data_IF_664727414139
#
_entry.id   IF_664727414139
#
_cell.length_a   1.000
_cell.length_b   1.000
_cell.length_c   1.000
_cell.angle_alpha   90.00
_cell.angle_beta   90.00
_cell.angle_gamma   90.00
#
_symmetry.space_group_name_H-M   'P 1'
#
loop_
_entity.id
_entity.type
_entity.pdbx_description
1 polymer ?
#
# COMPACT_ATOMS: atom_id res chain seq x y z
N UNK A 1 53.43 -11.11 39.97
CA UNK A 1 52.43 -10.40 39.84
C UNK A 1 51.97 -10.53 38.55
N UNK A 2 50.55 -10.85 38.54
CA UNK A 2 50.35 -11.01 36.83
C UNK A 2 48.81 -9.67 36.54
N UNK A 3 49.25 -8.76 35.63
CA UNK A 3 48.67 -8.01 35.23
C UNK A 3 47.26 -8.56 33.99
N UNK A 4 46.24 -8.87 34.76
CA UNK A 4 44.75 -8.87 33.90
C UNK A 4 44.53 -7.43 32.70
N UNK A 5 44.70 -8.12 31.40
CA UNK A 5 44.61 -6.91 30.57
C UNK A 5 42.61 -7.37 30.79
N UNK A 6 42.12 -6.09 31.20
CA UNK A 6 40.75 -5.97 30.72
C UNK A 6 40.44 -5.13 29.45
N UNK A 7 39.95 -7.10 28.55
CA UNK A 7 39.06 -6.81 27.21
C UNK A 7 38.21 -6.05 27.16
N UNK A 8 37.90 -4.67 26.97
CA UNK A 8 36.43 -4.20 26.64
C UNK A 8 36.23 -5.07 25.50
N UNK A 9 34.62 -5.79 25.37
CA UNK A 9 33.91 -5.80 24.53
C UNK A 9 33.48 -4.70 24.20
N UNK A 10 33.53 -3.58 23.14
CA UNK A 10 32.35 -3.35 22.67
C UNK A 10 31.64 -3.91 21.62
N UNK A 11 30.39 -4.48 22.13
CA UNK A 11 29.42 -5.15 21.51
C UNK A 11 29.30 -4.42 20.13
N UNK A 12 29.25 -3.89 18.84
CA UNK A 12 28.52 -3.11 18.28
C UNK A 12 27.69 -3.68 18.18
N UNK A 13 26.21 -2.30 18.44
CA UNK A 13 24.99 -2.81 18.38
C UNK A 13 25.02 -2.93 16.61
N UNK A 14 25.15 -4.15 16.08
CA UNK A 14 24.27 -4.31 14.72
C UNK A 14 22.80 -3.63 14.33
N UNK A 15 23.22 -2.42 13.87
CA UNK A 15 21.53 -2.27 13.85
C UNK A 15 20.91 -3.17 12.92
N UNK A 16 20.33 -3.84 13.17
CA UNK A 16 19.56 -4.89 11.81
C UNK A 16 18.73 -4.37 10.84
N UNK A 17 19.13 -4.50 9.69
CA UNK A 17 18.27 -3.44 8.74
C UNK A 17 16.97 -4.22 9.25
N UNK A 18 16.25 -3.27 9.12
CA UNK A 18 14.44 -3.23 9.01
C UNK A 18 13.74 -3.99 7.72
N UNK A 19 13.06 -4.99 8.08
CA UNK A 19 12.33 -5.96 7.03
C UNK A 19 11.41 -4.88 6.04
N UNK A 20 11.15 -5.10 5.01
CA UNK A 20 10.28 -4.73 4.05
C UNK A 20 8.74 -4.21 4.47
N UNK A 21 8.69 -5.15 5.14
CA UNK A 21 6.93 -5.03 6.08
C UNK A 21 7.41 -4.10 7.15
N UNK A 22 8.23 -3.46 8.23
CA UNK A 22 8.38 -2.32 8.82
C UNK A 22 8.95 -1.53 8.13
N UNK A 23 9.50 -1.48 7.15
CA UNK A 23 9.68 -0.23 6.54
C UNK A 23 8.26 0.39 5.99
N UNK A 24 7.33 -0.51 5.79
CA UNK A 24 5.86 -0.14 4.98
C UNK A 24 4.88 0.40 5.72
N UNK A 25 5.37 -0.51 6.94
CA UNK A 25 3.61 -0.19 8.26
C UNK A 25 4.57 1.11 9.05
N UNK A 26 6.54 1.48 8.80
CA UNK A 26 6.74 2.73 9.51
C UNK A 26 6.06 4.25 8.09
N UNK A 27 6.45 3.96 6.94
CA UNK A 27 5.79 5.07 6.09
C UNK A 27 4.18 4.89 6.33
N UNK A 28 3.77 3.98 6.77
CA UNK A 28 1.69 4.30 6.52
C UNK A 28 1.42 4.58 8.19
N UNK A 29 2.51 5.00 9.33
CA UNK A 29 2.52 5.54 10.39
C UNK A 29 2.97 6.93 10.12
N UNK A 30 4.09 7.57 9.72
CA UNK A 30 4.90 8.50 9.39
C UNK A 30 4.21 9.42 8.38
N UNK A 31 3.57 8.83 7.30
CA UNK A 31 2.71 9.68 5.99
C UNK A 31 1.32 9.46 6.15
N UNK A 32 1.23 7.77 5.78
CA UNK A 32 -0.55 7.74 5.05
C UNK A 32 -1.46 7.92 6.29
N UNK A 33 -1.07 7.80 7.61
CA UNK A 33 -1.88 8.06 8.42
C UNK A 33 -2.24 9.64 9.42
N UNK A 34 -1.18 10.18 8.62
CA UNK A 34 -0.57 11.97 9.39
C UNK A 34 -1.48 12.94 8.49
N UNK A 35 -2.18 13.81 8.98
CA UNK A 35 -3.10 14.89 8.64
C UNK A 35 -2.06 15.70 7.70
N UNK A 36 -2.63 16.46 6.33
CA UNK A 36 -1.82 17.11 5.61
C UNK A 36 -2.63 18.06 5.02
N UNK A 37 -2.07 19.54 4.93
CA UNK A 37 -3.30 20.43 4.88
C UNK A 37 -3.44 20.06 3.19
N UNK A 38 -2.54 19.35 2.32
CA UNK A 38 -3.50 19.30 0.78
C UNK A 38 -4.77 18.61 1.03
N UNK A 39 -4.64 17.53 2.35
CA UNK A 39 -5.89 17.15 2.33
C UNK A 39 -7.05 17.34 2.76
N UNK A 40 -6.75 18.84 3.03
CA UNK A 40 -7.93 19.99 4.04
C UNK A 40 -7.74 18.88 5.11
N UNK A 41 -6.67 18.97 6.18
CA UNK A 41 -5.98 18.29 7.30
C UNK A 41 -6.48 16.93 7.47
N UNK A 42 -7.22 16.20 6.29
CA UNK A 42 -6.85 14.33 6.66
C UNK A 42 -5.87 13.88 6.32
N UNK A 43 -5.51 12.66 6.52
CA UNK A 43 -4.51 12.11 6.06
C UNK A 43 -4.60 11.63 4.51
N UNK A 44 -3.47 11.02 3.71
CA UNK A 44 -3.64 10.34 2.96
C UNK A 44 -4.65 9.89 2.42
N UNK A 45 -4.60 8.57 3.85
CA UNK A 45 -5.64 7.66 3.76
C UNK A 45 -6.45 7.69 5.13
N UNK A 46 -7.63 8.48 5.49
CA UNK A 46 -8.27 8.42 6.73
C UNK A 46 -8.53 7.22 7.42
N UNK A 47 -8.31 6.61 6.42
CA UNK A 47 -9.38 4.82 7.22
C UNK A 47 -7.90 4.21 7.57
N UNK A 48 -6.31 4.22 7.00
CA UNK A 48 -5.62 3.48 7.87
C UNK A 48 -5.17 2.68 8.70
N UNK A 49 -5.26 4.06 9.67
CA UNK A 49 -5.04 4.30 11.53
C UNK A 49 -5.70 3.47 11.47
N UNK A 50 -7.36 3.56 11.61
CA UNK A 50 -8.80 3.11 12.29
C UNK A 50 -8.08 1.21 11.90
N UNK A 51 -7.70 0.83 10.51
CA UNK A 51 -7.74 -0.46 10.19
C UNK A 51 -6.67 -1.11 10.60
N UNK A 52 -5.14 -0.08 10.60
CA UNK A 52 -4.58 -1.16 11.50
C UNK A 52 -4.31 -1.22 12.96
N UNK A 53 -4.76 -0.23 13.40
CA UNK A 53 -5.08 -0.16 14.57
C UNK A 53 -6.24 -1.36 15.38
N UNK A 54 -7.06 -1.57 14.48
CA UNK A 54 -7.72 -2.87 14.84
C UNK A 54 -7.11 -4.21 13.97
N UNK A 55 -6.29 -4.39 13.51
CA UNK A 55 -5.70 -5.18 13.60
C UNK A 55 -6.37 -6.09 11.74
N UNK A 56 -6.98 -5.60 11.14
CA UNK A 56 -7.75 -5.20 9.71
C UNK A 56 -6.93 -5.36 8.74
N UNK A 57 -5.28 -5.53 8.69
CA UNK A 57 -4.33 -5.14 8.12
C UNK A 57 -3.27 -6.35 7.44
N UNK A 58 -3.00 -7.35 6.33
CA UNK A 58 -1.71 -8.05 6.64
C UNK A 58 -1.47 -7.46 5.98
N UNK A 59 0.44 -8.05 6.08
CA UNK A 59 1.47 -7.62 4.56
C UNK A 59 1.60 -8.92 4.28
N UNK A 60 1.94 -9.42 3.30
CA UNK A 60 2.90 -10.43 3.08
C UNK A 60 3.57 -9.90 1.82
N UNK A 61 5.12 -10.30 2.13
CA UNK A 61 6.48 -10.03 1.74
C UNK A 61 6.70 -11.58 0.76
N UNK A 62 6.49 -10.83 -0.95
CA UNK A 62 6.85 -11.77 -1.73
C UNK A 62 8.73 -11.50 -1.50
N UNK A 63 9.67 -12.66 -1.47
CA UNK A 63 10.31 -13.04 -1.33
C UNK A 63 11.03 -14.17 -2.35
N UNK A 64 10.49 -14.86 -3.45
CA UNK A 64 10.90 -15.60 -4.14
C UNK A 64 10.86 -14.70 -5.80
N UNK A 65 11.36 -15.68 -6.71
CA UNK A 65 11.14 -15.16 -7.98
C UNK A 65 10.52 -15.84 -9.04
N UNK A 66 9.45 -16.64 -8.61
CA UNK A 66 8.00 -16.27 -9.01
C UNK A 66 7.09 -15.52 -8.50
N UNK A 67 6.99 -14.53 -8.88
CA UNK A 67 5.96 -13.64 -8.02
C UNK A 67 4.32 -14.61 -8.23
N UNK A 68 4.02 -14.77 -9.27
CA UNK A 68 2.70 -15.31 -9.62
C UNK A 68 1.77 -16.19 -8.92
N UNK A 69 2.45 -17.19 -8.74
CA UNK A 69 1.54 -18.43 -7.74
C UNK A 69 1.31 -17.62 -6.16
N UNK A 70 2.28 -17.39 -5.51
CA UNK A 70 1.67 -16.59 -4.47
C UNK A 70 1.44 -15.68 -4.12
N UNK A 71 1.39 -14.85 -5.01
CA UNK A 71 -0.04 -13.81 -5.14
C UNK A 71 -1.44 -14.14 -5.44
N UNK A 72 -2.14 -14.90 -5.90
CA UNK A 72 -2.83 -15.47 -6.40
C UNK A 72 -3.26 -16.34 -4.79
N UNK A 73 -2.30 -17.11 -4.62
CA UNK A 73 -2.43 -18.15 -3.01
C UNK A 73 -2.62 -17.06 -2.30
N UNK A 74 -2.10 -16.04 -1.73
CA UNK A 74 -2.09 -14.54 -1.17
C UNK A 74 -3.73 -14.26 -0.88
N UNK A 75 -4.35 -13.60 -2.03
CA UNK A 75 -6.07 -13.26 -2.61
C UNK A 75 -6.38 -14.33 -2.08
N UNK A 76 -6.23 -15.47 -2.57
CA UNK A 76 -7.46 -16.52 -2.03
C UNK A 76 -8.06 -16.86 -0.82
N UNK A 77 -6.47 -17.04 0.03
CA UNK A 77 -6.55 -17.16 1.32
C UNK A 77 -6.97 -16.08 1.95
N UNK A 78 -6.85 -14.95 1.83
CA UNK A 78 -7.47 -13.60 2.55
C UNK A 78 -8.71 -13.89 2.94
N UNK A 79 -8.93 -13.74 4.53
CA UNK A 79 -9.94 -13.58 4.68
C UNK A 79 -10.57 -12.28 5.49
N UNK A 80 -11.28 -11.61 4.25
CA UNK A 80 -11.85 -10.21 3.76
C UNK A 80 -13.21 -10.04 4.89
N UNK A 81 -13.69 -11.17 5.25
CA UNK A 81 -14.59 -10.61 6.21
C UNK A 81 -14.17 -10.37 7.49
N UNK A 82 -13.06 -10.91 8.19
CA UNK A 82 -12.35 -10.34 9.05
C UNK A 82 -11.47 -9.29 9.32
N UNK A 83 -10.59 -9.29 7.87
CA UNK A 83 -9.88 -8.33 7.62
C UNK A 83 -10.36 -6.88 6.57
N UNK A 84 -9.80 -5.95 6.83
CA UNK A 84 -10.31 -5.15 5.42
C UNK A 84 -9.28 -5.15 4.00
N UNK A 85 -7.94 -5.13 4.46
CA UNK A 85 -6.34 -4.90 3.51
C UNK A 85 -5.50 -5.68 3.47
N UNK A 86 -5.25 -6.20 2.22
CA UNK A 86 -3.72 -7.18 2.30
C UNK A 86 -2.84 -6.26 1.63
N UNK A 87 -1.85 -6.09 1.76
CA UNK A 87 -0.67 -5.31 1.51
C UNK A 87 0.66 -6.32 1.05
N UNK A 88 0.72 -6.58 -0.41
CA UNK A 88 1.40 -7.53 -1.02
C UNK A 88 3.03 -6.80 -1.26
N UNK A 89 3.48 -7.22 -0.62
CA UNK A 89 5.31 -6.28 -0.93
C UNK A 89 6.06 -6.87 -1.68
N UNK A 90 7.02 -6.53 -2.18
CA UNK A 90 7.71 -6.62 -3.65
C UNK A 90 8.79 -5.90 -3.91
N UNK A 91 9.69 -6.58 -4.51
CA UNK A 91 11.38 -5.92 -4.52
C UNK A 91 11.22 -5.10 -6.18
N UNK A 92 11.14 -3.97 -5.46
CA UNK A 92 10.86 -2.58 -6.81
C UNK A 92 11.81 -3.04 -8.14
N UNK A 93 13.00 -3.77 -8.46
CA UNK A 93 13.94 -3.63 -8.61
C UNK A 93 13.50 -4.98 -9.91
N UNK A 94 12.93 -5.89 -9.63
CA UNK A 94 12.35 -7.09 -9.80
C UNK A 94 10.79 -6.67 -10.72
N UNK A 95 9.72 -5.88 -9.93
CA UNK A 95 8.85 -5.32 -10.53
C UNK A 95 8.84 -3.44 -11.40
N UNK A 96 8.61 -4.41 -12.69
CA UNK A 96 8.56 -2.58 -13.54
C UNK A 96 7.19 -2.28 -13.14
N UNK A 97 7.45 -0.69 -13.65
CA UNK A 97 6.54 0.21 -13.26
C UNK A 97 5.07 -0.57 -14.46
N UNK A 98 5.34 -0.70 -15.77
CA UNK A 98 4.52 -1.73 -16.79
C UNK A 98 4.35 -2.94 -16.07
N UNK A 99 5.10 -4.01 -15.59
CA UNK A 99 4.53 -5.22 -14.77
C UNK A 99 3.48 -5.49 -14.29
N UNK A 100 3.60 -4.07 -12.91
CA UNK A 100 3.12 -4.15 -11.80
C UNK A 100 1.93 -3.31 -11.88
N UNK A 101 1.83 -2.47 -13.12
CA UNK A 101 -0.16 -1.99 -13.61
C UNK A 101 -0.38 -3.32 -14.48
N UNK A 102 0.26 -4.05 -15.25
CA UNK A 102 -0.77 -5.18 -16.39
C UNK A 102 -0.96 -6.26 -15.32
N UNK A 103 -0.05 -6.57 -14.06
CA UNK A 103 -0.73 -7.70 -13.28
C UNK A 103 -1.95 -7.17 -12.43
N UNK A 104 -1.79 -5.73 -12.10
CA UNK A 104 -3.28 -5.52 -11.03
C UNK A 104 -4.40 -5.30 -12.05
N UNK A 105 -3.81 -4.50 -13.32
CA UNK A 105 -5.18 -5.12 -14.10
C UNK A 105 -5.40 -6.29 -14.30
N UNK A 106 -4.91 -7.11 -14.73
CA UNK A 106 -5.56 -9.03 -14.53
C UNK A 106 -5.65 -9.16 -13.39
N UNK A 107 -5.37 -9.05 -11.81
CA UNK A 107 -6.12 -9.28 -11.10
C UNK A 107 -7.16 -8.73 -10.78
N UNK A 108 -7.34 -7.43 -10.82
CA UNK A 108 -8.68 -6.58 -10.84
C UNK A 108 -9.89 -7.56 -11.96
N UNK A 109 -9.14 -7.62 -13.39
CA UNK A 109 -10.16 -8.52 -13.66
C UNK A 109 -10.72 -9.82 -13.05
N UNK A 110 -9.32 -10.99 -12.50
CA UNK A 110 -10.03 -11.71 -11.87
C UNK A 110 -10.94 -11.58 -10.95
N UNK A 111 -10.38 -10.97 -9.94
CA UNK A 111 -11.43 -10.61 -8.91
C UNK A 111 -12.48 -9.64 -8.72
N UNK A 112 -12.75 -9.47 -10.27
CA UNK A 112 -14.23 -8.14 -10.06
C UNK A 112 -15.21 -8.36 -9.43
N UNK A 113 -15.27 -10.34 -9.45
CA UNK A 113 -16.79 -10.38 -8.92
C UNK A 113 -16.41 -11.04 -7.77
N UNK A 114 -15.70 -11.03 -7.48
CA UNK A 114 -15.16 -11.13 -5.32
C UNK A 114 -15.32 -9.51 -4.75
N UNK A 115 -15.73 -8.95 -5.61
CA UNK A 115 -16.10 -7.25 -5.09
C UNK A 115 -14.28 -6.40 -4.17
N UNK A 116 -13.38 -7.07 -5.25
CA UNK A 116 -11.74 -6.96 -4.56
C UNK A 116 -11.76 -5.51 -5.77
N UNK A 117 -10.56 -5.32 -5.30
CA UNK A 117 -10.15 -4.10 -5.75
C UNK A 117 -8.67 -3.73 -5.74
N UNK A 118 -7.87 -4.08 -6.54
CA UNK A 118 -6.57 -4.36 -6.49
C UNK A 118 -5.62 -3.15 -6.69
N UNK A 119 -5.06 -1.82 -5.80
CA UNK A 119 -4.77 -0.67 -6.38
C UNK A 119 -2.73 -1.00 -6.48
N UNK A 120 -2.02 -0.65 -7.05
CA UNK A 120 -0.83 -0.72 -7.20
C UNK A 120 -0.15 0.31 -6.99
N UNK A 121 1.03 0.57 -6.14
CA UNK A 121 2.04 1.43 -5.97
C UNK A 121 3.47 0.69 -6.50
N UNK A 122 3.82 1.70 -7.14
CA UNK A 122 5.72 1.37 -7.32
C UNK A 122 6.64 2.94 -7.59
N UNK A 123 7.58 2.37 -6.94
CA UNK A 123 8.39 3.85 -6.76
C UNK A 123 8.70 4.91 -7.72
N UNK A 124 8.81 4.47 -9.19
CA UNK A 124 8.83 4.89 -10.25
C UNK A 124 7.55 5.47 -10.86
N UNK A 125 6.61 5.10 -10.15
CA UNK A 125 5.03 5.59 -10.92
C UNK A 125 4.88 7.18 -9.59
N UNK A 126 5.03 7.94 -10.34
CA UNK A 126 4.24 9.36 -9.89
C UNK A 126 2.87 9.43 -9.71
N UNK A 127 2.50 9.30 -8.62
CA UNK A 127 1.35 9.69 -7.35
C UNK A 127 1.44 10.74 -7.10
N UNK A 128 0.93 11.81 -7.13
CA UNK A 128 0.68 13.17 -6.68
C UNK A 128 -0.25 13.77 -6.46
N UNK A 129 -0.68 14.12 -5.30
CA UNK A 129 -2.07 15.36 -5.26
C UNK A 129 -1.13 16.90 -5.10
N UNK A 130 -1.00 17.60 -5.83
CA UNK A 130 -0.10 18.90 -6.31
C UNK A 130 1.59 18.22 -5.66
N UNK A 131 2.07 19.01 -4.96
CA UNK A 131 3.18 18.99 -4.66
C UNK A 131 3.43 17.74 -3.69
N UNK A 132 2.50 17.16 -3.04
CA UNK A 132 2.79 15.99 -2.27
C UNK A 132 2.82 14.52 -3.16
N UNK A 133 3.96 13.74 -2.63
CA UNK A 133 4.51 12.43 -3.42
C UNK A 133 3.69 11.28 -2.51
N UNK A 134 2.82 10.75 -3.13
CA UNK A 134 2.22 9.25 -2.50
C UNK A 134 2.81 8.23 -2.31
N UNK A 135 3.86 7.87 -3.17
CA UNK A 135 3.99 6.58 -3.29
C UNK A 135 5.39 5.91 -2.22
N UNK A 136 5.04 4.96 -1.86
CA UNK A 136 6.33 4.55 -0.72
C UNK A 136 7.34 4.75 -0.97
N UNK A 137 8.08 4.33 -2.24
CA UNK A 137 9.32 5.25 -2.61
C UNK A 137 10.27 4.32 -2.79
N UNK A 138 10.21 2.83 -2.18
CA UNK A 138 11.04 1.62 -2.36
C UNK A 138 10.75 0.28 -2.45
N UNK A 139 9.78 -0.19 -2.25
CA UNK A 139 8.87 -1.34 -2.20
C UNK A 139 7.47 -0.75 -3.72
N UNK A 140 7.56 -1.73 -4.34
CA UNK A 140 6.33 -1.97 -4.90
C UNK A 140 5.39 -2.91 -4.08
N UNK A 141 4.48 -1.93 -4.46
CA UNK A 141 2.76 -2.91 -3.10
C UNK A 141 1.84 -2.94 -4.44
N UNK A 142 0.99 -4.08 -3.60
CA UNK A 142 -0.42 -4.09 -4.14
C UNK A 142 -1.21 -4.37 -3.08
N UNK A 143 -1.96 -3.52 -3.21
CA UNK A 143 -3.28 -3.12 -2.03
C UNK A 143 -4.26 -3.97 -2.23
N UNK A 144 -4.84 -4.69 -1.96
CA UNK A 144 -5.56 -5.70 -2.04
C UNK A 144 -7.36 -5.56 -0.96
N UNK A 145 -8.00 -5.07 -1.34
CA UNK A 145 -9.25 -3.92 -0.79
C UNK A 145 -11.04 -4.28 -1.16
N UNK A 146 -11.86 -4.30 -0.18
CA UNK A 146 -13.48 -4.73 -0.85
C UNK A 146 -13.41 -3.21 -1.31
N UNK A 147 -13.76 -3.08 -2.87
CA UNK A 147 -14.23 -2.19 -3.63
C UNK A 147 -15.75 -1.37 -2.62
N UNK A 148 -16.44 -2.40 -2.72
CA UNK A 148 -17.81 -1.24 -1.68
C UNK A 148 -17.64 -0.67 -0.80
N UNK A 149 -16.70 -1.06 0.04
CA UNK A 149 -15.78 -0.63 0.94
C UNK A 149 -15.21 0.87 0.88
N UNK A 150 -14.33 0.78 -0.19
CA UNK A 150 -13.81 2.12 -0.77
C UNK A 150 -14.47 3.10 -1.37
N UNK A 151 -15.73 2.71 -2.18
CA UNK A 151 -16.85 3.38 -2.07
C UNK A 151 -17.42 4.15 -1.09
N UNK A 152 -17.89 3.66 -0.05
CA UNK A 152 -18.53 4.08 1.11
C UNK A 152 -17.79 4.74 1.62
N UNK A 153 -16.69 4.64 1.88
CA UNK A 153 -15.30 6.23 2.29
C UNK A 153 -15.11 7.20 1.42
N UNK A 154 -15.19 6.80 -0.06
CA UNK A 154 -14.77 7.84 -0.73
C UNK A 154 -16.29 8.93 -0.58
N UNK A 155 -17.27 8.05 -0.68
CA UNK A 155 -18.61 8.56 -0.25
C UNK A 155 -18.71 9.99 0.75
N UNK A 156 -18.23 9.37 1.48
CA UNK A 156 -18.22 10.28 2.72
C UNK A 156 -16.75 11.32 2.57
N UNK A 157 -16.25 10.93 1.90
CA UNK A 157 -14.91 12.37 1.90
C UNK A 157 -15.44 12.91 0.78
N UNK A 158 -16.37 12.43 0.01
CA UNK A 158 -17.15 13.57 -1.22
C UNK A 158 -17.68 15.00 -0.73
N UNK A 159 -18.50 14.79 0.38
CA UNK A 159 -18.76 15.58 1.23
C UNK A 159 -17.94 16.80 2.19
N UNK A 160 -16.77 16.39 2.28
CA UNK A 160 -15.63 17.50 3.05
C UNK A 160 -14.85 18.00 1.51
N UNK A 161 -14.08 18.90 1.91
CA UNK A 161 -12.72 19.49 1.42
C UNK A 161 -11.65 18.47 1.19
N UNK A 162 -11.47 17.46 0.97
CA UNK A 162 -10.81 16.20 1.14
C UNK A 162 -9.81 15.98 -0.54
N UNK A 163 -10.66 16.28 -1.63
CA UNK A 163 -10.54 16.39 -2.76
C UNK A 163 -10.71 17.42 -3.50
N UNK A 164 -10.36 18.55 -2.94
CA UNK A 164 -10.46 19.95 -3.04
C UNK A 164 -9.16 20.62 -4.09
N UNK A 165 -7.73 19.62 -3.33
CA UNK A 165 -6.56 19.41 -4.14
C UNK A 165 -5.96 19.13 -5.14
N UNK A 166 -6.91 17.59 -5.35
CA UNK A 166 -6.96 16.57 -6.38
C UNK A 166 -7.05 17.20 -8.09
N UNK A 167 -6.41 17.00 -8.92
CA UNK A 167 -6.50 16.72 -10.21
C UNK A 167 -7.44 16.43 -10.59
N UNK A 168 -8.80 16.77 -11.28
CA UNK A 168 -9.83 16.07 -12.03
C UNK A 168 -9.20 14.58 -12.35
N UNK A 169 -8.34 14.23 -13.23
CA UNK A 169 -8.16 13.02 -14.05
C UNK A 169 -7.44 12.21 -12.79
N UNK A 170 -6.94 12.55 -12.02
CA UNK A 170 -6.05 12.10 -10.30
C UNK A 170 -7.38 11.48 -9.63
N UNK A 171 -8.40 12.40 -9.45
CA UNK A 171 -9.61 11.94 -8.90
C UNK A 171 -10.18 11.06 -9.78
N UNK A 172 -10.18 11.15 -11.28
CA UNK A 172 -11.66 10.47 -11.66
C UNK A 172 -10.26 9.18 -11.84
N UNK A 173 -9.16 9.10 -11.87
CA UNK A 173 -7.93 7.75 -12.12
C UNK A 173 -8.85 6.59 -10.92
N UNK A 174 -8.59 7.44 -9.33
CA UNK A 174 -8.65 6.56 -8.23
C UNK A 174 -10.17 6.41 -8.20
N UNK A 175 -11.07 7.46 -8.01
CA UNK A 175 -12.60 7.13 -7.58
C UNK A 175 -13.06 6.45 -8.65
N UNK A 176 -13.15 6.60 -9.87
CA UNK A 176 -13.59 6.45 -11.17
C UNK A 176 -13.86 4.14 -11.41
N UNK A 177 -12.66 3.86 -10.66
CA UNK A 177 -12.08 2.31 -10.10
C UNK A 177 -12.84 2.17 -9.48
N UNK A 178 -13.54 2.50 -8.64
CA UNK A 178 -14.05 2.27 -7.52
C UNK A 178 -16.10 2.01 -7.76
N UNK A 179 -16.48 3.29 -9.25
CA UNK A 179 -17.77 3.58 -9.61
C UNK A 179 -18.35 2.43 -10.52
N UNK A 180 -16.78 1.88 -11.50
CA UNK A 180 -17.26 1.31 -12.77
C UNK A 180 -16.66 0.11 -12.77
N UNK A 181 -17.22 -1.31 -12.95
CA UNK A 181 -16.50 -1.80 -13.01
C UNK A 181 -15.33 -1.84 -14.67
N UNK A 182 -14.13 -2.18 -14.27
CA UNK A 182 -13.18 -1.55 -15.37
C UNK A 182 -13.55 -2.06 -16.91
N UNK A 183 -13.80 -0.98 -17.29
CA UNK A 183 -13.73 -1.33 -18.47
C UNK A 183 -12.01 -1.92 -18.85
N UNK A 184 -12.10 -2.71 -19.93
CA UNK A 184 -10.90 -2.68 -20.19
C UNK A 184 -10.17 -1.48 -21.05
N UNK A 185 -9.34 -1.22 -20.69
CA UNK A 185 -8.08 -0.08 -21.52
C UNK A 185 -7.99 -0.77 -22.52
N UNK A 186 -8.15 0.33 -23.65
CA UNK A 186 -7.91 -0.09 -24.74
C UNK A 186 -5.92 -0.28 -24.84
#
# INVERSE_FOLDING_TARGET
MTAQKKQNQKRSKQKTASSPREEVIRWVKEFVEVPHPMFADYPPCPYAKQARMQGKVDFVELTGMEPDSNIWTSIDHFDFEKKDVLVIIADAKRWTPHYTQKLAAQLNGTYAHRDLLIMEDHPKLIEKVKDVKLNQGKYTLLLVQRRTKLKQFADILEKSDYYKNWSKGYRESVTGTWRHPLKSRP
#
